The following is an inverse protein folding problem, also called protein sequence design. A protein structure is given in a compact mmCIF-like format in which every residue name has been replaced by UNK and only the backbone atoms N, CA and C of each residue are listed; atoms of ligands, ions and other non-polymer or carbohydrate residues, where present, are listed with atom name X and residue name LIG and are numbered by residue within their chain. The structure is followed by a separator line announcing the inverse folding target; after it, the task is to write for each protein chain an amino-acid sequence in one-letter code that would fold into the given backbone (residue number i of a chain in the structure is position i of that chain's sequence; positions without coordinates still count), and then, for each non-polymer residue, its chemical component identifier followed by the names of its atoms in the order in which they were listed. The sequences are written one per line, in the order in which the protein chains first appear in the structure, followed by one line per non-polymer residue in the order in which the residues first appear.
data_IF_896592690473
#
_entry.id   IF_896592690473
#
_cell.length_a   1.000
_cell.length_b   1.000
_cell.length_c   1.000
_cell.angle_alpha   90.00
_cell.angle_beta   90.00
_cell.angle_gamma   90.00
#
_symmetry.space_group_name_H-M   'P 1'
#
loop_
_entity.id
_entity.type
_entity.pdbx_description
1 polymer ?
#
# COMPACT_ATOMS: atom_id res chain seq x y z
N UNK A 1 32.14 -1.24 5.99
CA UNK A 1 30.76 -0.59 4.65
C UNK A 1 30.77 1.02 5.67
N UNK A 2 31.37 1.58 6.85
CA UNK A 2 31.64 2.85 6.97
C UNK A 2 32.84 3.18 6.11
N UNK A 3 33.90 2.50 6.14
CA UNK A 3 34.99 3.12 4.95
C UNK A 3 34.07 3.24 3.32
N UNK A 4 33.41 2.51 3.11
CA UNK A 4 32.60 2.46 1.56
C UNK A 4 31.68 3.69 1.33
N UNK A 5 31.62 4.66 2.25
CA UNK A 5 30.43 5.54 2.40
C UNK A 5 28.89 5.57 2.26
N UNK A 6 28.79 3.87 2.80
CA UNK A 6 27.62 3.97 2.57
C UNK A 6 26.44 4.98 3.54
N UNK A 7 25.35 4.69 2.89
CA UNK A 7 24.26 5.38 3.64
C UNK A 7 24.46 4.70 5.05
N UNK A 8 24.07 5.54 6.61
CA UNK A 8 23.47 5.10 7.58
C UNK A 8 22.14 4.03 7.78
N UNK A 9 21.40 4.00 7.04
CA UNK A 9 20.16 2.99 7.11
C UNK A 9 20.37 1.50 6.47
N UNK A 10 21.84 1.80 5.15
CA UNK A 10 21.94 0.52 5.04
C UNK A 10 23.05 0.21 6.08
N UNK A 11 24.12 0.33 6.87
CA UNK A 11 24.78 -0.48 7.89
C UNK A 11 23.92 -0.61 8.85
N UNK A 12 22.91 0.39 9.30
CA UNK A 12 21.85 -0.36 10.25
C UNK A 12 21.25 -1.50 9.68
N UNK A 13 20.96 -1.52 8.74
CA UNK A 13 20.22 -2.72 8.07
C UNK A 13 21.23 -4.56 8.02
N UNK A 14 22.26 -3.75 7.58
CA UNK A 14 23.25 -4.81 7.39
C UNK A 14 23.68 -5.41 9.14
N UNK A 15 23.71 -4.88 10.24
CA UNK A 15 23.80 -4.87 11.88
C UNK A 15 22.76 -5.75 12.07
N UNK A 16 21.68 -4.92 11.74
CA UNK A 16 20.52 -6.02 11.97
C UNK A 16 20.57 -7.36 11.49
N UNK A 17 20.89 -7.01 10.68
CA UNK A 17 20.73 -8.98 9.89
C UNK A 17 22.08 -9.75 10.47
N UNK A 18 22.70 -9.05 10.81
CA UNK A 18 24.00 -9.62 11.67
C UNK A 18 23.64 -10.23 13.20
N UNK A 19 23.21 -9.19 13.73
CA UNK A 19 22.19 -9.36 15.11
C UNK A 19 21.02 -10.26 14.93
N UNK A 20 20.82 -10.50 13.83
CA UNK A 20 19.43 -11.48 13.86
C UNK A 20 20.55 -13.28 13.98
N UNK A 21 21.00 -12.83 12.51
CA UNK A 21 22.28 -14.36 12.77
C UNK A 21 22.88 -14.75 14.29
N UNK A 22 23.56 -13.38 14.96
CA UNK A 22 23.84 -14.06 16.22
C UNK A 22 23.05 -14.63 16.78
N UNK A 23 22.06 -14.31 17.13
CA UNK A 23 20.87 -14.41 18.15
C UNK A 23 20.21 -15.99 17.65
N UNK A 24 20.10 -16.08 16.94
CA UNK A 24 19.67 -17.55 16.09
C UNK A 24 20.95 -18.05 16.44
N UNK A 25 22.16 -18.34 15.97
CA UNK A 25 23.00 -18.81 16.41
C UNK A 25 23.15 -19.72 17.64
N UNK A 26 23.07 -18.58 18.76
CA UNK A 26 23.01 -18.35 20.09
C UNK A 26 21.94 -19.39 20.80
N UNK A 27 20.50 -19.24 20.35
CA UNK A 27 19.62 -20.23 20.61
C UNK A 27 19.14 -21.26 19.89
N UNK A 28 20.10 -22.02 19.19
CA UNK A 28 20.11 -23.37 18.59
C UNK A 28 21.35 -23.83 18.25
N UNK A 29 22.24 -23.44 18.45
CA UNK A 29 23.63 -24.34 17.91
C UNK A 29 25.13 -24.04 18.81
N UNK A 30 24.67 -22.98 20.09
CA UNK A 30 26.23 -23.00 20.63
C UNK A 30 26.37 -21.40 21.76
N UNK A 31 26.83 -21.59 22.99
CA UNK A 31 27.17 -20.35 23.47
C UNK A 31 28.67 -20.25 22.99
N UNK A 32 27.78 -18.73 22.35
CA UNK A 32 28.90 -18.08 21.92
C UNK A 32 28.54 -16.45 21.72
N UNK A 33 29.97 -15.37 21.91
CA UNK A 33 29.58 -13.92 22.13
C UNK A 33 28.75 -13.46 20.47
N UNK A 34 28.13 -12.56 21.03
CA UNK A 34 27.83 -11.97 20.03
C UNK A 34 28.46 -10.78 19.70
N UNK A 35 29.70 -10.80 18.56
CA UNK A 35 30.30 -9.59 18.40
C UNK A 35 29.74 -8.58 17.90
N UNK A 36 28.73 -8.18 17.44
CA UNK A 36 27.62 -7.31 16.92
C UNK A 36 26.44 -6.63 18.27
N UNK A 37 26.94 -7.24 19.43
CA UNK A 37 25.97 -6.52 20.58
C UNK A 37 26.56 -5.12 21.20
N UNK A 38 27.56 -5.40 21.03
CA UNK A 38 28.07 -3.82 21.15
C UNK A 38 28.73 -2.78 20.19
N UNK A 39 28.41 -3.38 18.71
CA UNK A 39 28.52 -2.55 18.21
C UNK A 39 27.07 -1.16 17.88
N UNK A 40 26.94 0.13 18.18
CA UNK A 40 26.20 0.83 18.16
C UNK A 40 25.50 1.00 16.71
N UNK A 41 24.06 1.46 16.84
CA UNK A 41 23.74 1.80 15.57
C UNK A 41 24.35 3.23 15.10
N UNK A 42 24.31 3.42 13.40
CA UNK A 42 24.79 4.82 12.88
C UNK A 42 23.64 5.80 13.01
N UNK A 43 23.58 6.96 13.53
CA UNK A 43 22.34 7.99 13.89
C UNK A 43 22.09 7.85 12.77
N UNK A 44 20.64 8.10 12.35
CA UNK A 44 19.93 8.25 11.24
C UNK A 44 19.47 9.47 11.71
N UNK A 45 19.70 10.83 10.98
CA UNK A 45 19.15 12.22 10.70
C UNK A 45 17.37 11.66 11.09
N UNK A 46 16.61 12.14 12.31
CA UNK A 46 15.02 11.88 11.93
C UNK A 46 14.21 12.69 10.91
N UNK A 47 14.44 11.66 9.53
CA UNK A 47 13.71 11.99 8.51
C UNK A 47 12.15 12.24 9.29
N UNK A 48 11.76 13.55 9.31
CA UNK A 48 10.02 13.34 9.43
C UNK A 48 9.45 12.72 8.33
N UNK A 49 8.50 11.51 8.68
CA UNK A 49 7.22 10.59 8.02
C UNK A 49 6.81 11.58 7.17
N UNK A 50 7.04 11.34 5.71
CA UNK A 50 7.12 11.61 4.98
C UNK A 50 5.40 11.10 4.26
N UNK A 51 4.25 12.47 4.77
CA UNK A 51 3.20 11.99 4.55
C UNK A 51 2.77 12.94 3.58
N UNK A 52 1.49 13.01 2.54
CA UNK A 52 0.88 13.67 1.69
C UNK A 52 -0.51 14.30 2.65
N UNK A 53 -0.59 15.69 2.84
CA UNK A 53 -1.90 16.31 3.54
C UNK A 53 -2.74 16.25 2.45
N UNK A 54 -4.59 16.41 2.72
CA UNK A 54 -5.30 15.86 1.86
C UNK A 54 -5.14 16.65 0.76
N UNK A 55 -4.77 17.87 0.65
CA UNK A 55 -4.71 18.86 -0.28
C UNK A 55 -3.66 18.48 -1.41
N UNK A 56 -2.77 18.32 -0.88
CA UNK A 56 -1.51 17.75 -1.09
C UNK A 56 -1.57 16.23 -2.71
N UNK A 57 -2.19 14.98 -1.68
CA UNK A 57 -3.37 14.06 -2.47
C UNK A 57 -4.24 14.12 -3.42
N UNK A 58 -5.20 15.51 -2.85
CA UNK A 58 -6.12 15.56 -4.22
C UNK A 58 -6.12 16.26 -5.42
N UNK A 59 -5.21 17.08 -5.12
CA UNK A 59 -4.71 18.18 -5.56
C UNK A 59 -3.27 16.96 -6.97
N UNK A 60 -2.53 16.05 -6.65
CA UNK A 60 -2.06 14.88 -7.28
C UNK A 60 -2.85 14.03 -8.01
N UNK A 61 -3.96 13.44 -7.40
CA UNK A 61 -4.49 12.76 -8.25
C UNK A 61 -5.23 13.45 -9.58
N UNK A 62 -6.28 14.34 -9.00
CA UNK A 62 -6.63 15.45 -9.93
C UNK A 62 -5.64 15.51 -10.79
N UNK A 63 -4.20 15.59 -10.82
CA UNK A 63 -3.29 16.29 -12.03
C UNK A 63 -3.11 14.84 -13.22
N UNK A 64 -4.01 14.06 -12.32
CA UNK A 64 -4.07 12.46 -13.82
C UNK A 64 -4.99 12.74 -14.66
N UNK A 65 -4.62 13.46 -15.56
CA UNK A 65 -5.71 13.58 -16.63
C UNK A 65 -5.10 13.21 -17.91
N UNK A 66 -6.32 13.05 -18.57
CA UNK A 66 -6.12 12.15 -20.11
C UNK A 66 -6.96 11.24 -20.05
N UNK A 67 -7.17 10.32 -21.39
CA UNK A 67 -7.94 9.21 -21.77
C UNK A 67 -7.29 7.99 -22.34
N UNK A 68 -6.02 7.83 -22.60
CA UNK A 68 -5.31 7.07 -22.62
C UNK A 68 -5.28 5.94 -21.47
N UNK A 69 -4.83 4.44 -22.14
CA UNK A 69 -4.82 3.37 -20.85
C UNK A 69 -4.15 3.64 -20.22
N UNK A 70 -2.62 4.32 -20.15
CA UNK A 70 -2.50 4.54 -19.24
C UNK A 70 -2.55 5.50 -18.01
N UNK A 71 -2.90 6.57 -18.66
CA UNK A 71 -3.70 7.57 -17.49
C UNK A 71 -4.68 7.06 -16.95
N UNK A 72 -5.22 6.42 -17.31
CA UNK A 72 -6.61 5.86 -16.30
C UNK A 72 -6.58 4.80 -15.73
N UNK A 73 -5.58 4.30 -16.39
CA UNK A 73 -4.89 2.98 -15.61
C UNK A 73 -4.48 3.48 -14.34
N UNK A 74 -3.19 4.77 -14.25
CA UNK A 74 -2.32 5.28 -13.63
C UNK A 74 -3.71 5.70 -12.44
N UNK A 75 -4.47 6.77 -12.45
CA UNK A 75 -5.50 6.99 -11.75
C UNK A 75 -6.50 5.72 -10.95
N UNK A 76 -6.33 5.54 -11.46
CA UNK A 76 -7.56 3.60 -10.74
C UNK A 76 -6.51 3.16 -10.10
N UNK A 77 -4.94 2.84 -10.05
CA UNK A 77 -3.99 2.56 -9.04
C UNK A 77 -3.86 3.41 -7.58
N UNK A 78 -4.04 4.73 -8.33
CA UNK A 78 -3.49 5.71 -7.26
C UNK A 78 -4.59 6.07 -6.34
N UNK A 79 -5.66 6.09 -6.74
CA UNK A 79 -7.01 6.15 -6.00
C UNK A 79 -7.45 4.85 -5.31
N UNK A 80 -7.28 3.66 -5.97
CA UNK A 80 -7.55 2.39 -4.81
C UNK A 80 -6.09 2.48 -3.88
N UNK A 81 -5.11 2.76 -4.39
CA UNK A 81 -3.70 2.87 -3.18
C UNK A 81 -4.25 3.69 -1.85
N UNK A 82 -4.98 4.81 -2.13
CA UNK A 82 -5.34 5.75 -1.11
C UNK A 82 -6.38 5.19 -0.78
N UNK A 83 -7.54 5.03 -0.85
CA UNK A 83 -8.45 4.81 -0.69
C UNK A 83 -8.69 3.56 0.33
N UNK A 84 -7.78 2.34 0.22
CA UNK A 84 -7.48 1.47 0.61
C UNK A 84 -5.84 1.47 2.09
N UNK A 85 -5.49 2.04 1.64
CA UNK A 85 -3.91 2.09 2.31
C UNK A 85 -3.59 0.75 2.24
N UNK A 86 -3.63 -0.63 1.22
CA UNK A 86 -2.80 -1.43 0.79
C UNK A 86 -1.26 -1.43 0.80
N UNK A 87 -0.23 -2.32 1.13
CA UNK A 87 0.55 -2.58 0.80
C UNK A 87 1.05 -2.65 -1.10
N UNK A 88 1.76 -2.63 -1.68
CA UNK A 88 1.73 -2.28 -2.67
C UNK A 88 1.82 -3.48 -3.41
N UNK A 89 2.39 -4.83 -2.44
CA UNK A 89 2.01 -6.19 -3.53
C UNK A 89 0.40 -6.92 -3.28
N UNK A 90 -0.10 -6.23 -2.04
CA UNK A 90 -1.68 -6.53 -1.87
C UNK A 90 -1.89 -6.17 -3.01
N UNK A 91 -1.85 -4.81 -3.66
CA UNK A 91 -2.72 -4.09 -4.13
C UNK A 91 -2.24 -4.28 -5.99
N UNK A 92 -1.38 -5.23 -6.12
CA UNK A 92 -0.85 -5.70 -7.21
C UNK A 92 -1.28 -7.24 -7.34
N UNK A 93 -1.94 -7.78 -6.36
CA UNK A 93 -2.42 -8.82 -6.09
C UNK A 93 -3.89 -8.95 -5.81
N UNK A 94 -4.11 -8.22 -6.39
CA UNK A 94 -6.28 -7.63 -6.62
C UNK A 94 -6.62 -8.05 -7.68
N UNK A 95 -8.14 -8.69 -7.74
CA UNK A 95 -8.64 -10.23 -8.35
C UNK A 95 -10.02 -9.25 -8.30
N UNK A 96 -10.37 -9.15 -10.24
CA UNK A 96 -11.50 -9.24 -10.44
C UNK A 96 -12.68 -10.32 -9.81
N UNK A 97 -11.97 -11.48 -9.39
CA UNK A 97 -13.12 -12.55 -8.67
C UNK A 97 -13.38 -12.17 -7.49
N UNK A 98 -12.66 -11.06 -6.44
CA UNK A 98 -12.50 -10.60 -5.31
C UNK A 98 -13.00 -9.20 -5.05
N UNK A 99 -13.41 -8.48 -6.16
CA UNK A 99 -13.62 -7.44 -6.46
C UNK A 99 -15.53 -7.20 -6.54
N UNK A 100 -16.23 -6.17 -5.57
CA UNK A 100 -17.60 -6.17 -5.53
C UNK A 100 -17.64 -4.48 -5.21
N UNK A 101 -18.25 -4.18 -6.88
CA UNK A 101 -18.27 -2.53 -7.05
C UNK A 101 -19.54 -1.91 -6.02
N UNK A 102 -20.54 -3.17 -6.06
CA UNK A 102 -21.36 -2.32 -5.15
C UNK A 102 -21.28 -2.37 -3.86
N UNK A 103 -20.99 -3.00 -3.20
CA UNK A 103 -20.59 -2.66 -1.68
C UNK A 103 -19.06 -2.08 -1.66
N UNK A 104 -18.60 -1.67 -2.45
CA UNK A 104 -17.40 -0.88 -2.30
C UNK A 104 -16.34 -1.39 -1.42
N UNK A 105 -16.00 -3.01 -1.85
CA UNK A 105 -15.49 -3.86 -1.16
C UNK A 105 -14.34 -4.54 -2.34
N UNK A 106 -13.23 -4.86 -1.70
CA UNK A 106 -12.20 -5.82 -2.54
C UNK A 106 -11.49 -6.82 -1.43
N UNK A 107 -11.83 -7.96 -1.16
CA UNK A 107 -10.74 -8.87 -0.53
C UNK A 107 -9.20 -8.85 -1.06
N UNK A 108 -8.04 -8.51 -0.09
CA UNK A 108 -6.88 -8.62 -0.59
C UNK A 108 -6.35 -9.98 0.15
N UNK A 109 -4.82 -10.05 -0.24
CA UNK A 109 -4.30 -11.46 0.55
C UNK A 109 -3.04 -10.68 0.73
N UNK A 110 -2.83 -10.72 2.37
CA UNK A 110 -1.59 -10.15 3.07
C UNK A 110 -0.83 -11.09 3.44
N UNK A 111 0.28 -10.93 4.16
CA UNK A 111 1.38 -11.64 5.03
C UNK A 111 0.80 -13.18 5.25
N UNK A 112 1.32 -14.55 4.91
CA UNK A 112 0.79 -15.44 5.98
C UNK A 112 -0.54 -16.27 4.97
N UNK A 113 -1.01 -15.55 4.14
CA UNK A 113 -2.01 -15.94 3.04
C UNK A 113 -3.30 -15.64 3.89
N UNK A 114 -3.34 -14.93 4.59
CA UNK A 114 -4.73 -13.82 5.70
C UNK A 114 -5.14 -13.25 4.43
N UNK A 115 -6.34 -13.37 4.84
CA UNK A 115 -7.35 -12.28 3.80
C UNK A 115 -7.93 -11.67 4.53
N UNK A 116 -8.21 -10.02 4.30
CA UNK A 116 -9.13 -9.27 4.90
C UNK A 116 -9.67 -8.56 3.64
N UNK A 117 -11.16 -7.77 4.28
CA UNK A 117 -11.77 -6.77 3.52
C UNK A 117 -11.09 -5.82 3.59
N UNK A 118 -11.04 -4.72 2.39
CA UNK A 118 -10.63 -3.27 2.53
C UNK A 118 -11.70 -2.79 1.82
N UNK A 119 -12.17 -1.35 2.37
CA UNK A 119 -13.00 -0.30 1.72
C UNK A 119 -12.62 0.55 0.19
N UNK A 120 -13.45 0.43 -0.45
CA UNK A 120 -12.89 1.70 -1.63
C UNK A 120 -13.85 2.57 -1.18
N UNK A 121 -13.44 3.62 -1.71
CA UNK A 121 -14.34 5.40 -1.62
C UNK A 121 -15.07 5.50 -3.00
N UNK A 122 -15.91 6.09 -3.04
CA UNK A 122 -16.39 6.68 -4.29
C UNK A 122 -15.52 7.03 -5.55
N UNK A 123 -14.65 7.47 -5.44
CA UNK A 123 -13.42 8.16 -6.44
C UNK A 123 -12.49 7.11 -7.11
N UNK A 124 -12.17 5.84 -5.73
CA UNK A 124 -11.51 4.51 -6.36
C UNK A 124 -12.50 3.61 -7.21
N UNK A 125 -13.41 3.85 -6.62
CA UNK A 125 -14.50 3.04 -7.30
C UNK A 125 -15.30 3.52 -8.81
N UNK A 126 -15.15 4.90 -9.02
CA UNK A 126 -15.25 5.32 -10.05
C UNK A 126 -14.54 5.16 -11.06
N UNK A 127 -13.19 5.36 -10.53
CA UNK A 127 -12.08 5.15 -10.96
C UNK A 127 -11.78 3.65 -11.80
N UNK A 128 -12.18 2.49 -10.80
CA UNK A 128 -11.89 1.21 -11.50
C UNK A 128 -12.87 1.54 -12.61
N UNK A 129 -14.14 1.36 -11.80
CA UNK A 129 -15.15 1.33 -13.19
C UNK A 129 -14.61 1.84 -14.54
N UNK A 130 -14.08 2.50 -14.40
CA UNK A 130 -13.35 3.68 -16.18
C UNK A 130 -12.57 2.64 -16.72
N UNK A 131 -11.67 2.15 -15.91
CA UNK A 131 -10.54 1.43 -16.04
C UNK A 131 -10.51 0.13 -16.77
N UNK A 132 -11.54 -0.62 -15.82
CA UNK A 132 -11.96 -2.13 -16.86
C UNK A 132 -11.44 -2.14 -18.10
N UNK A 133 -13.03 -1.24 -18.94
CA UNK A 133 -12.75 -1.67 -20.32
C UNK A 133 -11.47 -0.98 -20.87
N UNK A 134 -10.94 -0.40 -20.38
CA UNK A 134 -9.29 -0.32 -20.80
C UNK A 134 -8.18 -1.70 -20.67
N UNK A 135 -8.47 -1.93 -19.21
CA UNK A 135 -7.69 -3.16 -19.38
C UNK A 135 -8.12 -4.65 -20.23
N UNK A 136 -9.74 -4.85 -20.75
CA UNK A 136 -10.04 -6.09 -21.29
C UNK A 136 -9.14 -5.37 -22.54
N UNK A 137 -9.50 -4.54 -22.98
CA UNK A 137 -9.36 -4.03 -24.68
C UNK A 137 -7.03 -4.15 -24.66
N UNK A 138 -6.25 -3.96 -23.35
CA UNK A 138 -5.11 -3.71 -23.63
C UNK A 138 -5.05 -5.76 -23.61
N UNK A 139 -5.63 -6.32 -23.08
CA UNK A 139 -5.26 -7.64 -22.87
C UNK A 139 -5.51 -8.61 -24.41
N UNK A 140 -6.94 -8.12 -24.98
CA UNK A 140 -7.08 -8.66 -26.15
C UNK A 140 -5.74 -8.29 -27.18
N UNK A 141 -5.94 -6.82 -27.11
CA UNK A 141 -4.46 -6.15 -27.89
C UNK A 141 -3.13 -7.11 -28.29
N UNK A 142 -3.09 -7.16 -27.28
CA UNK A 142 -1.55 -8.13 -26.92
C UNK A 142 -1.82 -9.12 -26.95
N UNK A 143 -2.88 -9.87 -27.53
CA UNK A 143 -3.22 -11.63 -27.41
C UNK A 143 -3.02 -12.22 -25.97
N UNK A 144 -2.71 -11.67 -24.70
CA UNK A 144 -2.15 -11.97 -23.71
C UNK A 144 -3.64 -12.98 -23.11
N UNK A 145 -3.38 -14.23 -22.45
CA UNK A 145 -4.16 -15.32 -21.80
C UNK A 145 -5.31 -14.34 -20.81
N UNK A 146 -6.69 -14.33 -20.85
CA UNK A 146 -7.00 -13.72 -19.84
C UNK A 146 -6.26 -14.21 -18.30
N UNK A 147 -6.83 -13.27 -17.65
CA UNK A 147 -6.41 -13.60 -16.17
C UNK A 147 -7.25 -12.68 -15.11
N UNK A 148 -7.15 -13.24 -13.52
CA UNK A 148 -7.75 -11.95 -12.72
C UNK A 148 -7.35 -11.36 -12.05
N UNK A 149 -6.35 -10.89 -12.49
CA UNK A 149 -5.44 -9.58 -12.31
C UNK A 149 -6.22 -7.87 -12.59
N UNK A 150 -6.28 -7.77 -11.03
CA UNK A 150 -6.76 -5.97 -11.40
C UNK A 150 -6.29 -5.22 -12.47
N UNK A 151 -5.27 -5.26 -12.19
CA UNK A 151 -4.25 -4.04 -12.82
C UNK A 151 -3.05 -4.24 -13.59
N UNK A 152 -2.66 -4.56 -14.87
CA UNK A 152 -1.92 -4.79 -15.77
C UNK A 152 -0.96 -3.43 -15.98
N UNK A 153 0.30 -4.13 -16.48
CA UNK A 153 1.12 -3.36 -17.40
C UNK A 153 0.53 -3.04 -18.91
N UNK A 154 1.86 -2.45 -19.45
CA UNK A 154 1.31 -1.48 -20.78
C UNK A 154 1.17 -2.62 -21.74
N UNK A 155 1.48 -3.80 -21.32
CA UNK A 155 1.10 -5.42 -22.64
C UNK A 155 0.01 -5.84 -22.05
N UNK A 156 -0.37 -5.89 -20.91
CA UNK A 156 -1.84 -6.50 -20.57
C UNK A 156 -1.26 -7.45 -19.47
N UNK A 157 -0.14 -7.81 -19.02
CA UNK A 157 0.32 -8.73 -18.28
C UNK A 157 -0.11 -8.14 -16.89
N UNK A 158 0.15 -8.96 -15.63
CA UNK A 158 0.09 -8.40 -14.42
C UNK A 158 1.18 -7.46 -14.05
N UNK A 159 0.66 -6.35 -13.01
CA UNK A 159 1.62 -5.37 -12.59
C UNK A 159 2.24 -6.63 -11.45
N UNK A 160 3.44 -5.52 -11.63
CA UNK A 160 4.48 -5.81 -10.86
C UNK A 160 4.90 -4.73 -9.68
N UNK A 161 4.95 -5.14 -8.05
CA UNK A 161 5.27 -4.27 -6.97
C UNK A 161 6.04 -2.79 -7.61
N UNK A 162 7.28 -3.37 -8.43
CA UNK A 162 8.23 -2.71 -8.59
C UNK A 162 7.69 -1.29 -10.31
N UNK A 163 6.74 -1.97 -10.75
CA UNK A 163 6.04 -1.43 -11.57
C UNK A 163 5.05 -0.54 -11.41
N UNK A 164 4.29 -0.62 -10.05
CA UNK A 164 3.60 0.47 -9.66
C UNK A 164 4.36 1.47 -8.63
N UNK A 165 5.62 1.20 -8.30
CA UNK A 165 6.52 2.66 -7.57
C UNK A 165 7.03 3.15 -8.80
N UNK A 166 7.34 2.75 -10.20
CA UNK A 166 7.66 3.39 -11.05
C UNK A 166 6.87 4.27 -11.63
N UNK A 167 5.30 3.94 -11.69
CA UNK A 167 4.40 4.29 -11.81
C UNK A 167 4.07 6.05 -10.96
N UNK A 168 4.42 5.44 -9.70
CA UNK A 168 4.32 6.61 -8.63
C UNK A 168 4.75 7.40 -8.47
N UNK A 169 6.63 7.30 -8.91
CA UNK A 169 7.18 8.52 -9.06
C UNK A 169 7.36 9.13 -10.52
N UNK A 170 6.90 8.56 -11.71
CA UNK A 170 6.43 9.22 -12.96
C UNK A 170 5.63 10.33 -12.83
N UNK A 171 4.65 9.80 -12.06
CA UNK A 171 3.24 10.49 -11.86
C UNK A 171 3.80 11.66 -10.78
N UNK A 172 4.37 11.39 -9.82
CA UNK A 172 4.69 12.53 -9.12
C UNK A 172 5.81 13.75 -9.99
N UNK A 173 6.79 12.87 -10.35
CA UNK A 173 8.04 13.47 -11.47
C UNK A 173 6.68 14.74 -12.33
N UNK A 174 5.73 14.27 -12.87
CA UNK A 174 5.21 14.85 -13.93
C UNK A 174 4.29 15.88 -13.47
N UNK A 175 3.52 15.54 -11.95
CA UNK A 175 3.14 16.77 -11.03
C UNK A 175 4.04 18.18 -10.44
N UNK A 176 5.51 17.74 -10.43
CA UNK A 176 6.21 18.87 -10.10
C UNK A 176 6.17 18.63 -8.53
N UNK A 177 6.14 17.56 -7.58
CA UNK A 177 6.19 17.35 -6.22
C UNK A 177 7.73 17.05 -6.02
N UNK A 178 8.33 17.90 -5.18
CA UNK A 178 9.21 17.61 -4.66
C UNK A 178 9.42 16.05 -3.96
N UNK A 179 8.63 16.64 -2.78
CA UNK A 179 8.63 15.31 -2.26
C UNK A 179 8.83 14.12 -2.62
N UNK A 180 9.28 12.83 -1.80
CA UNK A 180 9.44 11.48 -2.84
C UNK A 180 8.64 10.91 -2.14
N UNK A 181 7.55 10.39 -3.24
CA UNK A 181 6.40 9.51 -2.98
C UNK A 181 6.82 8.33 -3.42
N UNK A 182 5.97 6.80 -2.35
CA UNK A 182 6.21 6.08 -2.35
C UNK A 182 4.80 5.66 -2.24
N UNK A 183 4.56 4.11 -2.37
CA UNK A 183 3.20 3.47 -2.52
C UNK A 183 3.20 3.42 -0.58
N UNK A 184 4.31 3.53 -0.01
CA UNK A 184 4.23 3.35 1.75
C UNK A 184 4.06 4.88 2.16
N UNK A 185 4.09 5.99 1.36
CA UNK A 185 3.43 7.80 1.51
C UNK A 185 2.32 7.25 1.52
N UNK A 186 1.10 6.90 0.52
CA UNK A 186 0.21 6.39 0.49
C UNK A 186 -0.89 6.08 1.54
N UNK A 187 0.17 4.82 2.20
CA UNK A 187 -0.52 3.94 3.16
C UNK A 187 -0.20 4.79 4.93
N UNK A 188 0.99 5.62 4.52
CA UNK A 188 0.98 6.07 5.80
C UNK A 188 0.25 7.71 5.89
N UNK A 189 0.07 8.29 4.24
CA UNK A 189 -1.24 9.26 4.33
C UNK A 189 -2.47 9.05 4.73
N UNK A 190 -3.04 7.79 4.35
CA UNK A 190 -4.31 7.04 4.48
C UNK A 190 -4.33 6.83 6.43
N UNK A 191 -3.82 6.20 6.85
CA UNK A 191 -3.61 5.99 8.69
C UNK A 191 -3.72 7.41 9.23
N UNK A 192 -2.66 7.99 8.53
CA UNK A 192 -2.34 9.75 9.28
C UNK A 192 -4.01 10.40 9.18
N UNK A 193 -4.88 10.16 8.14
CA UNK A 193 -5.55 10.99 8.08
C UNK A 193 -7.12 10.27 8.49
N UNK A 194 -7.02 8.86 8.31
CA UNK A 194 -7.65 8.36 9.10
C UNK A 194 -7.99 8.67 11.07
N UNK A 195 -6.94 8.87 11.96
CA UNK A 195 -6.54 9.36 12.86
C UNK A 195 -7.05 10.61 13.00
N UNK A 196 -6.60 11.78 12.32
CA UNK A 196 -6.71 12.88 12.09
C UNK A 196 -8.02 13.14 12.23
N UNK A 197 -9.43 12.06 11.27
CA UNK A 197 -10.46 12.85 11.79
C UNK A 197 -11.13 12.02 12.87
N UNK A 198 -10.19 11.35 13.60
CA UNK A 198 -10.72 10.81 15.18
C UNK A 198 -10.90 8.92 14.85
N UNK A 199 -10.54 8.42 14.03
CA UNK A 199 -10.84 6.99 14.14
C UNK A 199 -9.79 6.32 14.91
N UNK A 200 -10.63 5.81 16.03
CA UNK A 200 -9.43 4.73 16.69
C UNK A 200 -8.65 4.07 15.89
N UNK A 201 -7.02 4.10 16.76
CA UNK A 201 -5.68 3.65 16.30
C UNK A 201 -5.69 2.01 16.09
N UNK A 202 -6.63 1.32 17.05
CA UNK A 202 -6.66 -0.19 16.86
C UNK A 202 -7.37 -0.73 15.46
N UNK A 203 -8.67 0.58 15.01
CA UNK A 203 -9.12 0.11 14.25
C UNK A 203 -8.04 0.45 12.61
N UNK A 204 -7.60 1.62 13.35
CA UNK A 204 -6.94 1.64 11.79
C UNK A 204 -5.67 0.81 11.23
N UNK A 205 -5.34 0.18 12.67
CA UNK A 205 -3.96 -0.66 12.35
C UNK A 205 -4.62 -1.82 12.18
N UNK A 206 -5.81 -2.47 12.34
CA UNK A 206 -6.61 -3.37 11.68
C UNK A 206 -7.28 -3.53 10.07
N UNK A 207 -7.19 -2.58 9.85
CA UNK A 207 -7.47 -1.89 8.64
C UNK A 207 -6.24 -1.99 7.39
N UNK A 208 -5.76 -1.91 7.91
CA UNK A 208 -3.95 -1.87 7.23
C UNK A 208 -3.74 -3.11 7.30
N UNK A 209 -4.46 -3.97 8.58
CA UNK A 209 -3.78 -5.63 8.56
C UNK A 209 -2.05 -5.48 9.17
N UNK A 210 -2.08 -5.28 10.45
CA UNK A 210 -0.76 -5.40 11.35
C UNK A 210 -1.17 -6.18 12.29
N UNK A 211 0.14 -7.58 11.86
CA UNK A 211 -0.02 -8.99 12.06
C UNK A 211 0.26 -9.35 13.67
N UNK A 212 0.92 -8.18 14.60
CA UNK A 212 0.76 -8.12 16.15
C UNK A 212 -0.96 -8.37 16.67
N UNK A 213 -1.76 -7.95 16.24
CA UNK A 213 -2.90 -8.41 17.12
C UNK A 213 -3.54 -10.00 16.97
N UNK A 214 -3.65 -10.88 17.88
CA UNK A 214 -3.64 -11.99 17.76
C UNK A 214 -5.09 -12.08 17.27
N UNK A 215 -5.32 -12.02 16.10
CA UNK A 215 -7.17 -12.26 16.21
C UNK A 215 -7.53 -13.10 14.76
N UNK A 216 -6.89 -14.02 14.86
CA UNK A 216 -7.26 -15.58 13.62
C UNK A 216 -9.45 -15.76 14.14
N UNK A 217 -9.68 -14.76 14.92
CA UNK A 217 -11.40 -15.05 15.02
C UNK A 217 -11.81 -14.08 13.55
N UNK A 218 -12.46 -15.15 13.16
CA UNK A 218 -13.45 -15.25 12.02
C UNK A 218 -14.15 -13.69 12.60
N UNK A 219 -13.74 -12.63 11.11
CA UNK A 219 -14.71 -11.57 11.51
C UNK A 219 -16.42 -11.24 10.94
N UNK A 220 -16.68 -11.48 12.41
CA UNK A 220 -18.34 -11.16 12.43
C UNK A 220 -18.54 -10.47 11.88
N UNK A 221 -19.81 -10.47 11.15
CA UNK A 221 -20.14 -9.42 10.45
C UNK A 221 -20.64 -7.54 10.81
N UNK A 222 -20.46 -8.14 12.71
CA UNK A 222 -20.64 -7.04 13.35
C UNK A 222 -19.81 -5.98 12.98
N UNK A 223 -18.39 -6.58 13.53
CA UNK A 223 -17.05 -6.14 13.29
C UNK A 223 -16.73 -5.23 11.73
N UNK A 224 -17.13 -6.06 10.58
CA UNK A 224 -16.91 -5.72 8.80
C UNK A 224 -18.45 -4.12 9.25
N UNK A 225 -19.39 -4.37 9.61
CA UNK A 225 -19.89 -3.19 10.07
C UNK A 225 -19.53 -1.88 10.03
N UNK A 226 -18.80 -2.15 11.66
CA UNK A 226 -18.32 -1.47 12.46
C UNK A 226 -17.17 -0.55 11.73
N UNK A 227 -16.01 -1.76 10.83
CA UNK A 227 -14.98 -0.76 10.08
C UNK A 227 -15.67 -0.19 9.46
N UNK A 228 -16.70 -0.43 8.20
CA UNK A 228 -17.02 0.24 7.52
C UNK A 228 -17.48 1.54 8.00
N UNK A 229 -18.10 1.93 8.78
CA UNK A 229 -18.98 3.38 9.50
C UNK A 229 -17.57 3.91 9.92
N UNK A 230 -16.43 3.40 10.35
CA UNK A 230 -15.01 4.27 10.63
C UNK A 230 -14.83 4.84 9.55
N UNK A 231 -14.66 3.76 8.71
CA UNK A 231 -14.04 4.47 7.08
C UNK A 231 -14.92 5.61 6.24
N UNK A 232 -16.33 5.02 6.33
CA UNK A 232 -17.00 6.19 5.57
C UNK A 232 -17.08 7.42 6.10
N UNK A 233 -17.28 7.25 8.03
CA UNK A 233 -16.82 8.74 8.59
C UNK A 233 -15.07 9.22 8.28
N UNK A 234 -14.29 8.74 8.57
CA UNK A 234 -13.05 9.06 8.92
C UNK A 234 -12.15 9.30 7.35
N UNK A 235 -12.35 8.84 6.44
CA UNK A 235 -11.71 8.71 5.15
C UNK A 235 -12.24 9.88 4.45
N UNK A 236 -11.07 11.05 3.84
CA UNK A 236 -11.19 11.90 3.67
C UNK A 236 -12.41 11.78 1.97
N UNK A 237 -12.37 10.95 1.06
CA UNK A 237 -13.19 10.57 -0.14
C UNK A 237 -13.95 9.55 0.66
N UNK A 238 -14.65 9.03 1.74
CA UNK A 238 -15.17 8.00 2.38
C UNK A 238 -16.89 8.86 2.13
N UNK A 239 -18.01 8.23 1.88
CA UNK A 239 -19.38 8.95 1.68
C UNK A 239 -19.68 9.12 2.75
N UNK A 240 -19.64 10.68 2.78
CA UNK A 240 -20.54 11.67 4.12
C UNK A 240 -21.93 10.91 3.50
N UNK A 241 -22.54 10.24 4.20
CA UNK A 241 -23.98 9.71 4.14
C UNK A 241 -24.68 11.39 4.97
N UNK A 242 -25.22 11.71 3.93
CA UNK A 242 -25.97 12.84 4.45
C UNK A 242 -27.24 12.48 4.88
#
# INVERSE_FOLDING_TARGET
LVMEKRAASSINRALSAVRGFYRYRMKFHEKGKDPAREVENVPTGRSLPSFLFEEEINSFLESIEGETFLDVRDRALLEVMYSTGCRVSELCGMRLSRLNMNNFTIRVKGKGAKERLVFLCDAANQALSRYLPYRAAVIRRYGIEEHDRIFVNSRGRPLSSRGAEKIVEKRRLKAGIRKHLTPHTFRHSFATHLVAAGADMRVVQEMLGHSNISTTQVYAHVDMERLRRVYEQAHPHGSKTK
#
